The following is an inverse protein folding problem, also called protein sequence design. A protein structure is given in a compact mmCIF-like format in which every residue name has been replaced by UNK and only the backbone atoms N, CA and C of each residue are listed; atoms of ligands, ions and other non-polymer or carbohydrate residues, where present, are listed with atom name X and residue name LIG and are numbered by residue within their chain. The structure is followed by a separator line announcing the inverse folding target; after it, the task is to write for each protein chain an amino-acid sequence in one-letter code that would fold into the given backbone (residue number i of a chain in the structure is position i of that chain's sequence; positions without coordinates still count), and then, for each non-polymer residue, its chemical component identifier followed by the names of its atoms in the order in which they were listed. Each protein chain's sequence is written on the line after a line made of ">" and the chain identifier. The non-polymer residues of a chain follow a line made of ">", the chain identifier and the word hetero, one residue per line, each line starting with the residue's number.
data_IF_248059470950
#
_entry.id   IF_248059470950
#
_cell.length_a   1.000
_cell.length_b   1.000
_cell.length_c   1.000
_cell.angle_alpha   90.00
_cell.angle_beta   90.00
_cell.angle_gamma   90.00
#
_symmetry.space_group_name_H-M   'P 1'
#
loop_
_entity.id
_entity.type
_entity.pdbx_description
1 polymer ?
#
# COMPACT_ATOMS: atom_id res chain seq x y z
N UNK A 1 -8.53 -4.91 7.75
CA UNK A 1 -9.73 -5.05 8.06
C UNK A 1 -9.41 -5.63 9.64
N UNK A 2 -10.50 -5.06 10.59
CA UNK A 2 -10.49 -5.94 11.98
C UNK A 2 -10.47 -7.19 12.39
N UNK A 3 -9.98 -7.77 13.23
CA UNK A 3 -10.30 -8.88 13.77
C UNK A 3 -11.74 -9.19 13.96
N UNK A 4 -12.39 -8.26 14.71
CA UNK A 4 -13.86 -8.43 14.73
C UNK A 4 -15.13 -8.44 13.61
N UNK A 5 -14.73 -8.00 12.68
CA UNK A 5 -15.20 -8.04 11.64
C UNK A 5 -14.73 -9.30 10.83
N UNK A 6 -13.21 -9.66 10.71
CA UNK A 6 -13.22 -10.86 10.21
C UNK A 6 -13.96 -12.27 10.92
N UNK A 7 -13.79 -12.33 11.98
CA UNK A 7 -14.68 -13.07 12.97
C UNK A 7 -16.15 -13.19 12.81
N UNK A 8 -16.71 -12.02 12.77
CA UNK A 8 -18.23 -12.06 12.66
C UNK A 8 -18.94 -12.62 10.92
N UNK A 9 -17.71 -11.91 10.32
CA UNK A 9 -18.31 -12.76 8.56
C UNK A 9 -17.87 -13.65 8.58
N UNK A 10 -16.68 -14.51 9.36
CA UNK A 10 -16.67 -16.00 9.09
C UNK A 10 -18.07 -16.67 9.78
N UNK A 11 -18.21 -16.19 11.16
CA UNK A 11 -19.29 -16.97 11.44
C UNK A 11 -20.84 -16.52 11.12
N UNK A 12 -20.98 -15.94 10.05
CA UNK A 12 -21.90 -15.35 9.42
C UNK A 12 -22.23 -16.50 7.72
N UNK A 13 -21.10 -16.56 7.69
CA UNK A 13 -21.38 -17.90 6.61
C UNK A 13 -21.04 -19.26 6.88
N UNK A 14 -20.90 -19.72 8.23
CA UNK A 14 -21.57 -20.87 8.85
C UNK A 14 -22.76 -20.78 9.58
N UNK A 15 -23.28 -19.24 9.53
CA UNK A 15 -24.86 -19.68 9.77
C UNK A 15 -25.88 -21.01 9.37
N UNK A 16 -25.12 -21.01 7.99
CA UNK A 16 -26.41 -22.67 7.24
C UNK A 16 -25.96 -23.67 7.98
N UNK A 17 -25.39 -23.91 9.14
CA UNK A 17 -24.99 -24.97 10.36
C UNK A 17 -26.68 -25.34 10.83
N UNK A 18 -26.49 -24.04 12.01
CA UNK A 18 -27.98 -24.12 12.46
C UNK A 18 -29.01 -23.96 11.89
N UNK A 19 -28.80 -23.05 10.03
CA UNK A 19 -30.54 -22.94 9.95
C UNK A 19 -30.60 -24.33 8.84
N UNK A 20 -30.19 -24.93 8.44
CA UNK A 20 -29.95 -26.59 7.84
C UNK A 20 -30.52 -27.26 9.56
N UNK A 21 -29.90 -27.22 10.48
CA UNK A 21 -30.63 -28.04 11.37
C UNK A 21 -32.11 -27.65 12.06
N UNK A 22 -32.86 -26.14 11.39
CA UNK A 22 -34.20 -25.60 11.53
C UNK A 22 -34.72 -26.53 10.47
N UNK A 23 -34.11 -26.46 8.74
CA UNK A 23 -34.64 -27.26 7.83
C UNK A 23 -35.15 -28.59 8.13
N UNK A 24 -34.34 -29.31 8.75
CA UNK A 24 -34.29 -31.00 8.95
C UNK A 24 -35.61 -30.98 10.17
N UNK A 25 -35.50 -29.82 11.54
CA UNK A 25 -36.12 -30.50 12.78
C UNK A 25 -37.28 -29.72 12.43
N UNK A 26 -37.77 -28.59 11.75
CA UNK A 26 -38.75 -27.49 11.87
C UNK A 26 -39.67 -27.63 10.60
N UNK A 27 -40.66 -28.77 10.53
CA UNK A 27 -41.21 -29.30 9.13
C UNK A 27 -42.26 -27.95 8.73
N UNK A 28 -42.75 -27.20 9.94
CA UNK A 28 -43.52 -26.22 9.39
C UNK A 28 -42.91 -24.86 8.61
N UNK A 29 -41.83 -24.80 8.86
CA UNK A 29 -40.79 -23.74 8.43
C UNK A 29 -39.24 -24.25 7.03
N UNK A 30 -39.63 -25.52 7.48
CA UNK A 30 -38.64 -26.02 6.43
C UNK A 30 -38.69 -25.52 5.08
N UNK A 31 -39.85 -25.59 4.16
CA UNK A 31 -40.00 -25.00 2.70
C UNK A 31 -39.24 -23.33 2.78
N UNK A 32 -39.35 -22.62 3.45
CA UNK A 32 -38.90 -20.97 3.45
C UNK A 32 -37.22 -20.94 3.92
N UNK A 33 -36.79 -21.75 4.91
CA UNK A 33 -35.43 -21.85 5.02
C UNK A 33 -34.43 -22.38 4.70
N UNK A 34 -35.07 -23.35 3.76
CA UNK A 34 -33.67 -24.08 2.42
C UNK A 34 -33.17 -22.55 1.86
N UNK A 35 -33.78 -22.02 1.23
CA UNK A 35 -33.04 -20.78 0.64
C UNK A 35 -32.35 -20.46 1.15
N UNK A 36 -32.08 -19.65 2.64
CA UNK A 36 -31.49 -18.44 3.81
C UNK A 36 -30.40 -19.76 3.62
N UNK A 37 -30.36 -21.11 4.09
CA UNK A 37 -29.62 -21.61 4.49
C UNK A 37 -28.87 -22.24 3.17
N UNK A 38 -29.36 -22.69 1.92
CA UNK A 38 -28.26 -22.93 0.98
C UNK A 38 -28.01 -21.72 0.69
N UNK A 39 -28.37 -20.62 0.48
CA UNK A 39 -27.22 -19.08 -0.01
C UNK A 39 -26.45 -19.06 1.23
N UNK A 40 -26.32 -19.29 2.22
CA UNK A 40 -25.05 -19.07 3.41
C UNK A 40 -24.18 -20.34 2.74
N UNK A 41 -24.88 -21.51 2.93
CA UNK A 41 -23.64 -22.32 2.46
C UNK A 41 -22.57 -22.17 0.86
N UNK A 42 -23.66 -21.58 0.16
CA UNK A 42 -22.94 -21.39 -1.22
C UNK A 42 -22.37 -19.93 -1.11
N UNK A 43 -22.43 -19.12 -0.14
CA UNK A 43 -21.56 -18.05 -0.08
C UNK A 43 -20.16 -18.38 0.74
N UNK A 44 -20.19 -19.45 1.43
CA UNK A 44 -19.46 -20.45 2.48
C UNK A 44 -18.65 -21.11 1.48
N UNK A 45 -19.02 -21.25 0.64
CA UNK A 45 -18.41 -22.59 -0.94
C UNK A 45 -17.39 -22.11 -1.78
N UNK A 46 -18.30 -20.45 -2.23
CA UNK A 46 -17.62 -19.26 -2.85
C UNK A 46 -16.14 -18.73 -2.04
N UNK A 47 -16.46 -18.50 -0.92
CA UNK A 47 -15.73 -17.50 0.07
C UNK A 47 -14.64 -19.01 0.08
N UNK A 48 -14.54 -20.15 0.33
CA UNK A 48 -13.73 -21.47 0.12
C UNK A 48 -12.75 -21.28 -0.65
N UNK A 49 -13.34 -21.55 -2.28
CA UNK A 49 -12.88 -21.52 -3.57
C UNK A 49 -12.34 -20.21 -3.80
N UNK A 50 -12.37 -18.96 -3.46
CA UNK A 50 -11.71 -17.61 -3.92
C UNK A 50 -10.24 -17.87 -2.66
N UNK A 51 -10.67 -18.21 -1.18
CA UNK A 51 -9.57 -18.47 -0.35
C UNK A 51 -8.71 -18.84 -0.75
N UNK A 52 -8.74 -20.39 -1.46
CA UNK A 52 -8.16 -21.19 -1.54
C UNK A 52 -8.04 -21.51 -3.01
N UNK A 53 -8.37 -21.38 -3.60
CA UNK A 53 -7.85 -21.82 -5.22
C UNK A 53 -7.67 -20.24 -5.50
N UNK A 54 -8.70 -19.49 -6.10
CA UNK A 54 -8.76 -17.67 -6.58
C UNK A 54 -7.52 -17.24 -6.50
N UNK A 55 -7.34 -16.96 -5.52
CA UNK A 55 -6.24 -15.99 -4.82
C UNK A 55 -4.88 -16.56 -4.67
N UNK A 56 -4.74 -17.90 -5.26
CA UNK A 56 -2.96 -18.49 -4.90
C UNK A 56 -3.26 -18.73 -6.54
N UNK A 57 -4.07 -18.46 -7.15
CA UNK A 57 -3.52 -18.43 -8.93
C UNK A 57 -3.72 -16.96 -9.55
N UNK A 58 -4.57 -16.08 -8.75
CA UNK A 58 -4.07 -14.53 -9.13
C UNK A 58 -3.12 -13.63 -8.75
N UNK A 59 -2.45 -12.84 -9.48
CA UNK A 59 -1.69 -11.98 -9.03
C UNK A 59 -2.37 -11.06 -8.29
N UNK A 60 -2.50 -10.37 -7.16
CA UNK A 60 -2.72 -9.54 -6.62
C UNK A 60 -4.41 -9.66 -6.03
N UNK A 61 -4.82 -10.48 -5.55
CA UNK A 61 -6.30 -10.52 -5.67
C UNK A 61 -6.71 -9.07 -5.08
N UNK A 62 -7.31 -8.09 -5.50
CA UNK A 62 -8.32 -6.89 -4.51
C UNK A 62 -9.81 -7.46 -4.83
N UNK A 63 -10.20 -8.28 -3.61
CA UNK A 63 -11.36 -8.95 -2.96
C UNK A 63 -12.27 -7.68 -2.79
N UNK A 64 -12.86 -6.69 -4.22
CA UNK A 64 -14.56 -5.98 -4.14
C UNK A 64 -15.75 -6.99 -3.96
N UNK A 65 -15.55 -7.95 -3.96
CA UNK A 65 -16.61 -8.62 -4.24
C UNK A 65 -17.08 -9.61 -2.83
N UNK A 66 -16.32 -9.55 -2.16
CA UNK A 66 -16.52 -9.69 -0.34
C UNK A 66 -16.90 -8.45 0.12
N UNK A 67 -17.54 -7.68 0.22
CA UNK A 67 -18.34 -6.12 0.69
C UNK A 67 -20.27 -6.49 -0.07
N UNK A 68 -20.06 -7.24 -1.08
CA UNK A 68 -21.59 -7.63 -2.00
C UNK A 68 -21.77 -9.05 -1.22
N UNK A 69 -20.84 -10.30 -1.15
CA UNK A 69 -21.06 -11.45 -0.22
C UNK A 69 -21.45 -11.17 1.15
N UNK A 70 -20.88 -10.29 1.72
CA UNK A 70 -21.14 -10.03 3.12
C UNK A 70 -22.38 -9.17 3.26
N UNK A 71 -23.01 -8.42 2.16
CA UNK A 71 -24.03 -7.70 2.48
C UNK A 71 -25.29 -8.34 2.09
N UNK A 72 -25.24 -9.23 0.98
CA UNK A 72 -26.13 -10.64 0.80
C UNK A 72 -26.33 -11.12 2.05
N UNK A 73 -25.45 -12.03 2.87
CA UNK A 73 -25.63 -12.80 3.55
C UNK A 73 -26.00 -12.15 5.02
N UNK A 74 -26.02 -11.27 4.93
CA UNK A 74 -26.61 -10.19 6.01
C UNK A 74 -28.22 -10.25 5.31
N UNK A 75 -28.07 -9.85 4.72
CA UNK A 75 -30.02 -10.05 4.38
C UNK A 75 -30.48 -10.94 4.67
N UNK A 76 -30.24 -11.79 3.99
CA UNK A 76 -30.45 -13.44 3.73
C UNK A 76 -30.72 -14.03 5.52
N UNK A 77 -29.76 -13.70 6.15
CA UNK A 77 -29.27 -14.34 7.47
C UNK A 77 -30.24 -13.51 8.22
N UNK A 78 -30.53 -12.07 8.60
CA UNK A 78 -31.53 -11.31 8.85
C UNK A 78 -33.35 -11.40 8.78
N UNK A 79 -33.33 -11.43 7.91
CA UNK A 79 -34.83 -12.27 7.08
C UNK A 79 -34.95 -13.69 7.46
N UNK A 80 -34.14 -13.96 7.67
CA UNK A 80 -34.29 -15.87 8.39
C UNK A 80 -34.25 -16.05 9.90
N UNK A 81 -33.82 -15.04 10.56
CA UNK A 81 -33.57 -14.38 12.17
C UNK A 81 -34.91 -13.93 12.67
N UNK A 82 -35.71 -12.78 11.40
CA UNK A 82 -37.05 -12.32 11.79
C UNK A 82 -37.93 -13.59 11.57
N UNK A 83 -37.95 -13.88 10.65
CA UNK A 83 -38.84 -14.67 10.45
C UNK A 83 -38.98 -16.32 11.38
N UNK A 84 -37.59 -16.25 11.97
CA UNK A 84 -37.88 -17.60 12.97
C UNK A 84 -38.19 -17.03 14.40
N UNK A 85 -37.89 -15.35 14.58
CA UNK A 85 -38.51 -14.90 15.84
C UNK A 85 -39.90 -14.80 15.54
N UNK A 86 -40.81 -14.53 14.79
CA UNK A 86 -42.04 -14.51 14.58
C UNK A 86 -43.22 -15.51 13.91
N UNK A 87 -42.41 -16.37 13.66
CA UNK A 87 -42.97 -17.50 12.76
C UNK A 87 -43.25 -18.69 13.62
N UNK A 88 -43.69 -18.52 14.82
CA UNK A 88 -44.08 -19.54 15.74
C UNK A 88 -44.83 -19.57 16.76
N UNK A 89 -46.46 -20.02 16.66
CA UNK A 89 -46.85 -20.23 17.45
C UNK A 89 -47.27 -21.74 18.84
N UNK A 90 -46.25 -22.56 18.49
CA UNK A 90 -46.33 -23.88 19.22
C UNK A 90 -44.81 -24.27 20.53
N UNK A 91 -45.30 -24.96 21.13
CA UNK A 91 -45.15 -24.28 22.77
C UNK A 91 -43.57 -25.20 22.97
N UNK A 92 -43.40 -26.51 22.44
CA UNK A 92 -42.49 -27.49 22.12
C UNK A 92 -40.86 -27.29 21.96
N UNK A 93 -41.12 -26.56 20.57
CA UNK A 93 -39.53 -25.89 19.87
C UNK A 93 -39.03 -24.79 19.91
N UNK A 94 -39.67 -24.25 21.10
CA UNK A 94 -39.29 -22.49 21.28
C UNK A 94 -37.94 -22.08 21.76
N UNK A 95 -37.42 -23.05 22.39
CA UNK A 95 -35.80 -23.10 22.69
C UNK A 95 -34.79 -22.94 21.93
N UNK A 96 -34.57 -24.04 20.45
CA UNK A 96 -33.45 -23.77 19.84
C UNK A 96 -33.78 -23.00 18.74
N UNK A 97 -35.27 -22.69 18.55
CA UNK A 97 -35.81 -21.58 17.16
C UNK A 97 -34.91 -20.82 17.88
N UNK A 98 -35.51 -19.79 19.02
CA UNK A 98 -35.04 -18.71 19.64
C UNK A 98 -33.61 -18.76 19.85
N UNK A 99 -32.82 -19.26 19.92
CA UNK A 99 -31.59 -19.68 20.03
C UNK A 99 -30.82 -19.13 18.45
N UNK A 100 -31.72 -19.59 17.41
CA UNK A 100 -31.35 -19.81 16.33
C UNK A 100 -31.74 -18.51 15.78
N UNK A 101 -32.79 -18.04 15.63
CA UNK A 101 -33.05 -16.08 15.18
C UNK A 101 -31.83 -15.66 16.00
N UNK A 102 -31.52 -15.34 17.28
CA UNK A 102 -30.61 -14.81 18.34
C UNK A 102 -29.61 -14.63 16.88
N UNK A 103 -28.89 -16.12 17.05
CA UNK A 103 -27.80 -16.18 15.54
C UNK A 103 -27.70 -15.18 14.52
N UNK A 104 -28.93 -15.45 13.67
CA UNK A 104 -29.11 -14.71 12.31
C UNK A 104 -29.50 -13.52 12.88
N UNK A 105 -29.69 -12.63 13.79
CA UNK A 105 -30.14 -10.99 14.01
C UNK A 105 -28.31 -10.95 15.24
N UNK A 106 -28.18 -11.24 15.95
CA UNK A 106 -26.91 -10.63 16.93
C UNK A 106 -25.25 -11.47 16.05
N UNK A 107 -24.94 -11.63 15.05
CA UNK A 107 -24.27 -12.33 13.84
C UNK A 107 -24.11 -11.25 13.13
N UNK A 108 -25.07 -11.09 12.08
CA UNK A 108 -24.66 -9.41 11.09
C UNK A 108 -24.94 -8.12 11.30
N UNK A 109 -25.10 -7.77 12.91
CA UNK A 109 -25.43 -7.13 13.48
C UNK A 109 -23.67 -6.74 14.07
N UNK A 110 -23.37 -7.52 14.53
CA UNK A 110 -21.49 -7.72 15.19
C UNK A 110 -20.96 -7.72 13.41
N UNK A 111 -21.21 -8.03 12.22
CA UNK A 111 -20.68 -8.28 11.35
C UNK A 111 -20.89 -6.54 10.96
N UNK A 112 -21.63 -5.28 10.83
CA UNK A 112 -21.87 -4.58 10.80
C UNK A 112 -21.50 -3.55 11.07
N UNK A 113 -21.73 -3.99 13.08
CA UNK A 113 -20.85 -2.74 13.76
C UNK A 113 -18.67 -3.02 13.69
N UNK A 114 -18.72 -4.08 13.15
CA UNK A 114 -17.11 -4.13 12.88
C UNK A 114 -16.85 -3.78 11.62
N UNK A 115 -17.56 -3.74 10.54
CA UNK A 115 -17.67 -2.80 9.41
C UNK A 115 -17.45 -1.33 9.98
N UNK A 116 -18.78 -0.54 10.84
CA UNK A 116 -18.75 0.39 10.98
C UNK A 116 -17.11 1.06 12.18
N UNK A 117 -16.77 0.43 12.80
CA UNK A 117 -15.63 0.43 13.18
C UNK A 117 -14.42 0.43 12.36
N UNK A 118 -14.16 -0.42 11.54
CA UNK A 118 -13.56 0.03 10.32
C UNK A 118 -13.45 1.07 9.30
N UNK A 119 -14.33 1.63 9.12
CA UNK A 119 -14.81 3.07 8.80
C UNK A 119 -13.93 3.61 9.49
N UNK A 120 -14.30 3.67 10.93
CA UNK A 120 -14.06 5.03 11.80
C UNK A 120 -11.74 4.80 11.59
N UNK A 121 -11.54 3.49 11.21
CA UNK A 121 -9.98 3.17 11.35
C UNK A 121 -9.72 4.08 9.57
N UNK A 122 -10.95 3.43 8.72
CA UNK A 122 -10.19 4.12 7.06
C UNK A 122 -9.71 5.94 7.55
N UNK A 123 -10.99 6.78 8.41
CA UNK A 123 -10.24 7.85 8.57
C UNK A 123 -8.96 7.92 9.02
N UNK A 124 -8.80 7.47 9.73
CA UNK A 124 -6.55 7.39 10.25
C UNK A 124 -5.42 6.89 9.15
N UNK A 125 -6.30 5.82 8.60
CA UNK A 125 -5.68 5.33 7.36
C UNK A 125 -5.52 6.43 6.00
N UNK A 126 -6.49 7.69 5.90
CA UNK A 126 -6.87 8.25 5.00
C UNK A 126 -5.82 9.32 5.51
N UNK A 127 -5.62 9.58 6.52
CA UNK A 127 -4.56 10.67 7.60
C UNK A 127 -3.08 10.45 6.96
N UNK A 128 -2.87 9.23 7.15
CA UNK A 128 -1.51 8.40 6.55
C UNK A 128 -1.62 8.04 5.85
N UNK A 129 -2.00 7.86 4.56
CA UNK A 129 -1.77 8.40 3.19
C UNK A 129 -1.23 9.35 2.93
N UNK A 130 -2.21 11.05 3.22
CA UNK A 130 -1.90 12.31 3.07
C UNK A 130 -0.44 12.28 3.69
N UNK A 131 -0.22 11.99 4.75
CA UNK A 131 1.50 12.22 5.48
C UNK A 131 2.29 11.31 4.20
N UNK A 132 1.65 10.34 4.06
CA UNK A 132 2.84 9.48 3.30
C UNK A 132 3.59 10.19 1.99
N UNK A 133 1.86 10.51 1.30
CA UNK A 133 2.14 11.39 0.36
C UNK A 133 3.16 12.82 0.08
N UNK A 134 2.85 13.28 1.38
CA UNK A 134 4.02 14.87 2.05
C UNK A 134 5.29 14.17 2.05
N UNK A 135 5.26 13.41 2.94
CA UNK A 135 6.91 12.30 2.81
C UNK A 135 7.67 12.26 1.72
N UNK A 136 7.18 11.74 0.86
CA UNK A 136 7.04 11.02 -0.58
C UNK A 136 7.87 12.31 -1.19
N UNK A 137 6.72 13.35 -1.33
CA UNK A 137 7.00 14.58 -2.05
C UNK A 137 8.67 15.05 -1.33
N UNK A 138 8.31 15.36 -0.12
CA UNK A 138 9.37 16.22 0.50
C UNK A 138 10.67 15.73 0.82
N UNK A 139 10.85 14.50 0.24
CA UNK A 139 11.94 13.39 0.37
C UNK A 139 12.88 13.69 -0.83
N UNK A 140 12.02 13.91 -1.89
CA UNK A 140 11.90 14.03 -3.30
C UNK A 140 13.22 15.27 -3.24
N UNK A 141 13.47 16.08 -2.61
CA UNK A 141 14.36 17.47 -2.53
C UNK A 141 15.49 17.32 -1.35
N UNK A 142 15.23 16.44 -0.79
CA UNK A 142 16.52 16.36 0.52
C UNK A 142 17.67 16.47 0.14
N UNK A 143 18.48 16.19 -0.49
CA UNK A 143 19.85 16.98 -1.51
C UNK A 143 19.79 16.63 -2.91
N UNK A 144 20.62 17.00 -3.50
CA UNK A 144 20.78 17.24 -4.75
C UNK A 144 20.85 16.17 -5.79
N UNK A 145 21.18 14.38 -5.05
CA UNK A 145 21.40 13.39 -5.62
C UNK A 145 20.18 12.22 -5.69
N UNK A 146 19.29 12.81 -4.60
CA UNK A 146 18.09 12.31 -4.77
C UNK A 146 16.91 13.14 -5.51
N UNK A 147 16.96 14.33 -5.61
CA UNK A 147 16.53 15.31 -6.63
C UNK A 147 16.72 14.70 -7.69
N UNK A 148 17.91 14.68 -8.19
CA UNK A 148 18.35 14.26 -9.41
C UNK A 148 17.80 12.60 -9.96
N UNK A 149 17.77 11.90 -8.80
CA UNK A 149 17.57 10.92 -8.98
C UNK A 149 16.10 10.02 -9.69
N UNK A 150 15.13 11.18 -8.63
CA UNK A 150 13.44 11.40 -8.97
C UNK A 150 13.02 12.05 -9.85
N UNK A 151 13.93 13.39 -10.15
CA UNK A 151 13.35 14.30 -11.56
C UNK A 151 14.18 14.73 -12.27
N UNK A 152 15.61 14.21 -12.57
CA UNK A 152 16.86 14.30 -13.28
C UNK A 152 17.53 15.41 -13.10
N UNK A 153 18.13 15.99 -14.10
CA UNK A 153 18.89 17.77 -13.65
C UNK A 153 17.94 18.38 -13.65
N UNK A 154 17.74 19.27 -13.17
CA UNK A 154 17.06 20.64 -13.45
C UNK A 154 18.12 21.52 -13.09
N UNK A 155 18.03 21.63 -14.62
CA UNK A 155 19.14 23.24 -15.09
C UNK A 155 18.59 24.29 -16.00
N UNK A 156 18.25 25.27 -15.36
CA UNK A 156 17.51 26.62 -16.32
C UNK A 156 18.63 27.12 -17.99
N UNK A 157 19.76 26.78 -17.17
CA UNK A 157 20.51 27.01 -18.32
C UNK A 157 20.57 26.06 -19.83
N UNK A 158 19.90 24.96 -19.46
CA UNK A 158 20.14 23.48 -20.64
C UNK A 158 18.50 24.14 -21.07
N UNK A 159 17.59 24.53 -20.19
CA UNK A 159 16.18 24.73 -20.38
C UNK A 159 15.85 26.09 -19.72
N UNK A 160 15.30 26.64 -20.57
CA UNK A 160 14.69 28.13 -19.39
C UNK A 160 13.55 27.68 -18.60
N UNK A 161 12.81 26.95 -18.94
CA UNK A 161 11.77 26.44 -18.19
C UNK A 161 12.37 25.55 -17.07
N UNK A 162 13.32 24.99 -16.90
CA UNK A 162 13.55 23.92 -15.80
C UNK A 162 13.63 24.39 -14.40
N UNK A 163 12.80 24.28 -13.30
CA UNK A 163 12.86 24.68 -11.66
C UNK A 163 11.53 23.75 -11.35
N UNK A 164 11.62 24.72 -10.12
CA UNK A 164 10.65 24.23 -9.09
C UNK A 164 9.60 25.49 -9.07
N UNK A 165 8.37 25.30 -8.96
CA UNK A 165 7.60 26.35 -9.06
C UNK A 165 6.62 25.87 -8.12
N UNK A 166 6.01 27.06 -7.05
CA UNK A 166 4.68 26.84 -6.62
C UNK A 166 3.86 27.85 -6.78
N UNK A 167 2.44 27.74 -6.87
CA UNK A 167 1.08 28.20 -7.02
C UNK A 167 1.08 28.91 -5.91
N UNK A 168 -0.38 30.03 -5.95
CA UNK A 168 -0.64 30.97 -5.32
C UNK A 168 -1.18 30.66 -3.58
N UNK A 169 -1.71 29.62 -4.22
CA UNK A 169 -2.62 28.64 -2.99
C UNK A 169 -3.92 28.47 -3.63
N UNK A 170 -4.88 29.48 -4.61
CA UNK A 170 -6.11 29.46 -4.55
C UNK A 170 -6.77 27.96 -5.44
N UNK A 171 -5.64 27.66 -6.17
CA UNK A 171 -6.70 25.85 -6.57
C UNK A 171 -5.45 24.73 -5.94
N UNK A 172 -6.31 23.98 -5.37
CA UNK A 172 -5.80 22.68 -4.74
C UNK A 172 -5.01 21.75 -5.78
N UNK A 173 -5.52 21.80 -7.16
CA UNK A 173 -4.63 20.87 -8.10
C UNK A 173 -3.43 21.11 -8.41
N UNK A 174 -2.93 22.67 -8.11
CA UNK A 174 -1.85 23.15 -8.93
C UNK A 174 -0.96 23.65 -7.85
N UNK A 175 -0.44 23.35 -6.74
CA UNK A 175 0.13 24.02 -6.27
C UNK A 175 1.91 23.54 -6.08
N UNK A 176 2.20 22.22 -6.98
CA UNK A 176 3.52 22.26 -7.18
C UNK A 176 3.93 21.38 -8.37
N UNK A 177 4.80 22.31 -9.30
CA UNK A 177 5.58 22.10 -10.58
C UNK A 177 6.85 21.81 -10.95
N UNK A 178 7.47 20.61 -10.64
CA UNK A 178 8.60 20.86 -11.12
C UNK A 178 8.96 20.23 -12.62
N UNK A 179 10.00 21.07 -13.91
CA UNK A 179 10.07 20.52 -14.68
C UNK A 179 11.51 20.60 -14.82
N UNK A 180 12.27 19.56 -15.37
CA UNK A 180 13.86 19.18 -15.50
C UNK A 180 14.29 19.75 -16.92
N UNK A 181 15.74 19.45 -16.95
CA UNK A 181 16.39 20.17 -18.26
C UNK A 181 15.99 19.44 -19.74
N UNK A 182 15.72 17.99 -19.30
CA UNK A 182 14.64 16.81 -20.65
C UNK A 182 13.58 17.59 -21.01
N UNK A 183 13.16 18.69 -20.56
CA UNK A 183 11.57 18.85 -20.47
C UNK A 183 10.67 17.95 -20.17
N UNK A 184 10.86 16.92 -19.15
CA UNK A 184 9.74 16.15 -18.31
C UNK A 184 9.33 17.31 -17.21
N UNK A 185 7.87 17.00 -17.06
CA UNK A 185 7.18 17.85 -16.24
C UNK A 185 6.38 16.69 -14.66
N UNK A 186 6.37 17.32 -13.60
CA UNK A 186 5.44 16.77 -12.45
C UNK A 186 5.03 18.06 -12.35
N UNK A 187 3.91 17.52 -11.96
CA UNK A 187 2.62 18.38 -11.28
C UNK A 187 2.39 17.62 -10.31
N UNK A 188 1.81 18.61 -9.20
CA UNK A 188 1.30 17.81 -7.54
C UNK A 188 0.19 19.05 -7.46
N UNK A 189 -0.40 18.78 -6.77
CA UNK A 189 -1.83 19.15 -6.06
C UNK A 189 -1.61 19.51 -4.27
N UNK A 190 -2.41 19.71 -3.92
CA UNK A 190 -2.63 19.90 -2.12
C UNK A 190 -2.98 18.74 -1.20
N UNK A 191 -3.06 17.87 -2.23
CA UNK A 191 -3.09 16.40 -2.44
C UNK A 191 -1.88 15.35 -2.47
N UNK A 192 -0.55 16.43 -2.73
CA UNK A 192 0.26 15.94 -4.04
C UNK A 192 -0.08 14.41 -4.73
N UNK A 193 -0.87 14.32 -5.70
CA UNK A 193 -1.05 13.52 -6.66
C UNK A 193 -0.65 13.86 -7.38
N UNK A 194 0.25 12.87 -8.23
CA UNK A 194 1.02 13.44 -9.59
C UNK A 194 0.86 13.17 -10.49
N UNK A 195 0.97 14.22 -11.64
CA UNK A 195 0.37 14.27 -13.00
C UNK A 195 2.32 13.97 -13.31
N UNK A 196 2.14 13.55 -14.80
CA UNK A 196 3.38 13.44 -15.22
C UNK A 196 3.16 13.63 -16.70
N UNK A 197 4.22 14.56 -17.53
CA UNK A 197 4.43 14.07 -18.95
C UNK A 197 5.45 14.49 -19.64
N UNK A 198 5.56 15.16 -20.72
CA UNK A 198 6.67 16.08 -21.35
C UNK A 198 6.30 16.92 -22.43
N UNK A 199 7.54 18.05 -22.33
CA UNK A 199 7.21 18.65 -23.64
C UNK A 199 7.10 18.15 -25.00
N UNK A 200 6.02 19.32 -25.45
CA UNK A 200 5.45 18.95 -27.12
C UNK A 200 6.54 19.02 -27.75
N UNK A 201 7.17 17.86 -28.51
CA UNK A 201 8.16 18.15 -29.83
C UNK A 201 7.95 19.48 -30.89
N UNK A 202 6.98 19.81 -30.77
CA UNK A 202 6.56 21.46 -31.61
C UNK A 202 6.56 22.82 -30.88
N UNK A 203 6.90 22.74 -29.55
CA UNK A 203 6.48 23.47 -28.87
C UNK A 203 7.74 25.05 -28.69
N UNK A 204 8.33 25.47 -29.77
CA UNK A 204 9.06 25.94 -30.27
C UNK A 204 8.92 27.41 -29.60
N UNK A 205 8.26 28.05 -28.82
CA UNK A 205 7.98 28.95 -28.53
C UNK A 205 8.98 29.25 -27.33
N UNK A 206 9.69 30.18 -27.24
CA UNK A 206 10.67 31.09 -26.34
C UNK A 206 10.17 31.40 -24.65
N UNK A 207 8.74 32.26 -25.15
CA UNK A 207 7.75 32.85 -23.97
C UNK A 207 6.46 32.04 -23.83
N UNK A 208 6.64 30.48 -23.89
CA UNK A 208 5.27 29.82 -24.03
C UNK A 208 6.50 28.23 -23.91
N UNK A 209 6.21 27.33 -22.72
CA UNK A 209 6.29 25.65 -22.27
C UNK A 209 5.06 25.17 -22.65
N UNK A 210 5.07 24.06 -23.87
CA UNK A 210 3.72 23.00 -23.77
C UNK A 210 4.20 21.88 -23.75
N UNK A 211 3.08 21.23 -23.04
CA UNK A 211 3.24 19.39 -22.06
C UNK A 211 2.19 18.91 -22.16
N UNK A 212 3.18 17.96 -22.38
CA UNK A 212 1.65 17.01 -22.52
C UNK A 212 1.42 15.51 -21.46
N UNK A 213 0.78 15.00 -20.42
CA UNK A 213 0.86 14.67 -19.86
C UNK A 213 0.01 13.03 -20.00
N UNK A 214 -0.11 11.78 -19.41
CA UNK A 214 -1.15 11.25 -18.90
C UNK A 214 -1.23 11.48 -17.79
N UNK A 215 -3.15 11.69 -17.70
CA UNK A 215 -3.51 11.50 -16.23
C UNK A 215 -3.65 10.24 -16.24
N UNK A 216 -4.68 10.10 -14.98
CA UNK A 216 -4.43 8.41 -14.34
C UNK A 216 -5.99 8.26 -15.03
N UNK A 217 -6.43 8.39 -16.20
CA UNK A 217 -7.58 7.85 -16.94
C UNK A 217 -7.73 7.74 -18.15
N UNK A 218 -6.38 7.59 -19.07
CA UNK A 218 -6.28 7.60 -20.38
C UNK A 218 -6.35 9.01 -20.85
N UNK A 219 -6.41 10.08 -19.90
CA UNK A 219 -6.67 11.60 -20.57
C UNK A 219 -5.71 12.43 -20.37
N UNK A 220 -5.31 12.86 -21.63
CA UNK A 220 -4.48 13.73 -21.94
C UNK A 220 -4.59 15.14 -21.13
N UNK A 221 -3.45 15.39 -20.38
CA UNK A 221 -3.25 16.91 -19.66
C UNK A 221 -2.59 17.54 -20.40
N UNK A 222 -2.83 18.55 -21.16
CA UNK A 222 -2.45 19.47 -21.54
C UNK A 222 -1.80 20.95 -20.67
N UNK A 223 -0.74 21.14 -20.39
CA UNK A 223 -0.02 22.22 -19.63
C UNK A 223 0.69 23.28 -20.45
N UNK A 224 0.28 24.18 -20.29
CA UNK A 224 0.76 25.03 -20.38
C UNK A 224 1.52 26.33 -19.78
N UNK A 225 2.83 26.50 -19.91
CA UNK A 225 3.60 27.45 -18.79
C UNK A 225 4.51 28.62 -19.60
N UNK A 226 3.49 30.00 -19.58
CA UNK A 226 4.06 31.17 -19.79
C UNK A 226 4.15 32.12 -18.90
N UNK A 227 5.52 32.96 -18.96
CA UNK A 227 6.16 33.58 -18.93
C UNK A 227 5.57 35.03 -18.94
N UNK A 228 5.25 35.81 -18.10
CA UNK A 228 4.59 37.19 -18.08
C UNK A 228 5.72 38.73 -17.82
N UNK A 229 5.73 39.24 -18.65
CA UNK A 229 6.89 40.76 -18.21
C UNK A 229 7.43 41.23 -17.16
N UNK A 230 6.62 40.91 -16.50
CA UNK A 230 6.61 41.44 -14.75
C UNK A 230 5.81 41.00 -13.54
N UNK A 231 5.62 39.55 -14.25
CA UNK A 231 4.76 38.66 -12.93
C UNK A 231 5.27 37.24 -12.75
N UNK A 232 3.71 36.84 -12.04
CA UNK A 232 4.20 35.25 -11.94
C UNK A 232 3.88 34.36 -13.42
N UNK A 233 4.42 33.42 -13.27
CA UNK A 233 4.14 32.55 -14.69
C UNK A 233 2.69 32.32 -14.34
N UNK A 234 2.03 32.10 -15.54
CA UNK A 234 0.41 31.45 -15.99
C UNK A 234 0.34 30.12 -16.09
N UNK A 235 0.38 29.14 -15.41
CA UNK A 235 -0.05 27.68 -15.43
C UNK A 235 -1.29 27.59 -15.86
N UNK A 236 -1.36 27.35 -18.00
CA UNK A 236 -2.91 27.04 -18.28
C UNK A 236 -2.71 25.46 -17.76
N UNK A 237 -4.21 24.70 -17.37
CA UNK A 237 -4.36 23.14 -17.68
C UNK A 237 -5.68 23.00 -18.28
N UNK A 238 -5.45 22.32 -19.11
CA UNK A 238 -6.89 21.38 -19.69
C UNK A 238 -6.36 20.17 -19.70
N UNK A 239 -7.78 19.63 -18.92
CA UNK A 239 -7.84 17.85 -18.84
C UNK A 239 -8.44 17.22 -19.85
N UNK A 240 -8.57 17.68 -21.20
CA UNK A 240 -9.40 17.18 -22.14
C UNK A 240 -10.46 16.29 -22.05
N UNK A 241 -11.33 16.58 -20.97
CA UNK A 241 -12.88 15.88 -21.15
C UNK A 241 -13.23 16.48 -22.31
N UNK A 242 -14.00 15.63 -22.75
CA UNK A 242 -14.55 15.84 -24.01
C UNK A 242 -16.01 16.27 -24.69
N UNK A 243 -16.16 17.51 -23.15
CA UNK A 243 -16.78 18.61 -22.75
C UNK A 243 -15.81 19.81 -22.94
N UNK A 244 -16.22 20.91 -23.88
CA UNK A 244 -14.89 21.72 -24.23
C UNK A 244 -15.29 22.91 -23.00
N UNK A 245 -14.13 22.28 -21.86
CA UNK A 245 -14.29 22.97 -20.41
C UNK A 245 -12.91 24.05 -21.17
N UNK A 246 -13.46 25.64 -20.55
CA UNK A 246 -11.91 26.42 -21.12
C UNK A 246 -10.70 25.83 -19.89
N UNK A 247 -9.94 26.04 -20.85
CA UNK A 247 -8.48 25.68 -19.48
C UNK A 247 -8.17 26.75 -18.39
N UNK A 248 -8.05 25.99 -17.04
CA UNK A 248 -7.83 26.60 -16.09
C UNK A 248 -6.45 27.48 -16.03
N UNK A 249 -6.53 28.57 -15.51
CA UNK A 249 -5.39 29.44 -15.44
C UNK A 249 -5.25 29.91 -14.04
N UNK A 250 -3.70 29.31 -13.44
CA UNK A 250 -3.13 29.50 -12.02
C UNK A 250 -1.92 30.44 -12.39
N UNK A 251 -1.88 31.57 -11.28
CA UNK A 251 -0.37 32.03 -11.41
C UNK A 251 0.60 31.29 -10.37
N UNK A 252 2.06 31.15 -11.23
CA UNK A 252 2.50 30.40 -10.20
C UNK A 252 4.25 31.04 -10.24
N UNK A 253 5.14 30.83 -9.18
CA UNK A 253 6.14 31.27 -8.98
C UNK A 253 7.43 30.42 -8.91
N UNK A 254 8.38 30.78 -9.61
CA UNK A 254 9.55 29.92 -9.35
C UNK A 254 10.01 30.18 -7.92
N UNK A 255 10.70 28.96 -7.32
CA UNK A 255 10.93 28.91 -5.95
C UNK A 255 12.03 27.73 -5.86
N UNK A 256 12.58 27.89 -4.92
CA UNK A 256 13.63 26.99 -4.18
C UNK A 256 12.98 25.61 -3.62
N UNK A 257 13.48 24.83 -4.54
CA UNK A 257 12.88 23.36 -3.59
C UNK A 257 12.74 23.14 -2.21
N UNK A 258 11.42 23.27 -1.28
CA UNK A 258 11.69 22.73 -0.01
C UNK A 258 13.21 21.10 0.34
N UNK A 259 14.17 22.26 0.82
CA UNK A 259 15.06 21.09 1.26
C UNK A 259 14.25 20.44 2.73
N UNK A 260 14.45 18.99 2.54
CA UNK A 260 14.17 18.30 3.83
C UNK A 260 14.63 17.54 4.41
N UNK A 261 15.32 17.23 6.05
CA UNK A 261 14.53 17.80 6.85
C UNK A 261 14.24 19.62 7.07
N UNK A 262 12.74 20.27 7.21
CA UNK A 262 13.14 21.46 7.49
C UNK A 262 13.98 21.97 8.22
N UNK A 263 13.71 21.39 9.78
CA UNK A 263 14.31 21.78 10.81
C UNK A 263 15.88 21.11 11.29
N UNK A 264 16.90 22.18 11.09
CA UNK A 264 18.37 21.42 11.50
C UNK A 264 19.04 21.31 12.80
N UNK A 265 18.57 20.25 13.21
CA UNK A 265 19.54 19.78 14.02
C UNK A 265 19.60 17.88 13.35
N UNK A 266 19.82 17.10 12.88
CA UNK A 266 19.85 15.76 13.14
C UNK A 266 20.37 15.08 14.22
N UNK A 267 19.19 14.76 15.16
CA UNK A 267 19.61 14.04 16.33
C UNK A 267 19.97 12.65 15.52
N UNK A 268 21.53 12.49 15.37
CA UNK A 268 21.99 11.13 15.12
C UNK A 268 21.68 9.41 15.89
N UNK A 269 20.38 10.17 16.76
CA UNK A 269 19.80 9.11 17.57
C UNK A 269 19.58 8.01 16.84
N UNK A 270 19.29 7.82 15.29
CA UNK A 270 18.49 6.95 14.59
C UNK A 270 19.43 6.59 13.17
N UNK A 271 20.00 5.99 13.42
CA UNK A 271 21.20 5.33 11.70
C UNK A 271 21.01 4.60 11.22
N UNK A 272 20.67 4.75 10.28
CA UNK A 272 20.31 3.37 8.77
C UNK A 272 21.31 2.84 8.50
N UNK A 273 21.58 1.35 9.35
CA UNK A 273 22.72 0.79 8.87
C UNK A 273 22.64 0.32 7.31
N UNK A 274 21.91 0.15 6.68
CA UNK A 274 21.55 -0.32 5.27
C UNK A 274 20.64 -1.36 4.97
N UNK A 275 20.55 -1.47 3.65
CA UNK A 275 19.57 -3.15 2.74
C UNK A 275 20.80 -4.02 2.88
N UNK A 276 20.24 -5.11 3.22
CA UNK A 276 20.84 -6.48 2.99
C UNK A 276 19.86 -7.31 2.20
N UNK A 277 20.32 -7.95 1.10
CA UNK A 277 19.45 -9.05 0.50
C UNK A 277 20.54 -10.52 0.38
N UNK A 278 19.53 -11.62 0.57
CA UNK A 278 19.83 -13.15 -0.21
C UNK A 278 18.39 -13.66 -1.43
N UNK A 279 19.16 -14.70 -1.81
CA UNK A 279 18.27 -15.43 -2.56
C UNK A 279 18.45 -16.50 -2.95
N UNK A 280 17.62 -17.47 -2.77
CA UNK A 280 17.93 -18.94 -3.15
C UNK A 280 16.95 -19.73 -4.08
N UNK A 281 17.21 -20.38 -4.64
CA UNK A 281 16.58 -21.41 -5.52
C UNK A 281 16.30 -22.54 -5.18
N UNK A 282 14.77 -23.30 -5.18
CA UNK A 282 14.37 -24.97 -5.25
C UNK A 282 13.84 -25.02 -6.31
N UNK A 283 14.91 -25.69 -7.37
CA UNK A 283 14.45 -26.10 -8.81
C UNK A 283 14.49 -25.07 -9.69
N UNK A 284 13.34 -24.92 -10.39
CA UNK A 284 12.63 -24.07 -11.51
C UNK A 284 11.92 -23.23 -11.51
N UNK A 285 11.01 -23.28 -10.26
CA UNK A 285 9.74 -22.72 -10.12
C UNK A 285 9.77 -21.73 -8.69
N UNK A 286 10.94 -21.55 -7.93
CA UNK A 286 10.63 -21.16 -6.61
C UNK A 286 12.00 -20.18 -6.80
N UNK A 287 11.88 -18.83 -6.12
CA UNK A 287 12.61 -17.69 -6.34
C UNK A 287 12.41 -17.55 -5.04
N UNK A 288 12.81 -17.54 -3.87
CA UNK A 288 13.02 -17.69 -2.33
C UNK A 288 13.76 -15.59 -2.43
N UNK A 289 13.08 -14.65 -1.80
CA UNK A 289 14.22 -13.92 -1.20
C UNK A 289 14.34 -13.87 -0.08
N UNK A 290 15.30 -13.06 0.69
CA UNK A 290 15.63 -12.36 1.89
C UNK A 290 15.73 -11.11 2.04
N UNK A 291 15.41 -9.94 2.32
CA UNK A 291 15.60 -8.58 2.35
C UNK A 291 15.34 -8.16 3.65
N UNK A 292 15.93 -7.18 4.42
CA UNK A 292 16.42 -6.11 5.09
C UNK A 292 16.62 -4.99 5.32
N UNK A 293 15.60 -3.74 5.87
CA UNK A 293 16.33 -2.55 6.13
C UNK A 293 16.33 -2.18 7.50
N UNK A 294 17.61 -2.02 7.75
CA UNK A 294 18.06 -2.18 9.32
C UNK A 294 18.47 -0.94 9.63
N UNK A 295 18.19 -0.65 10.91
CA UNK A 295 17.94 0.73 11.57
C UNK A 295 18.52 0.71 13.18
N UNK A 296 19.21 1.44 13.44
CA UNK A 296 20.31 1.51 14.95
C UNK A 296 19.66 2.72 15.62
N UNK A 297 19.20 2.35 17.11
CA UNK A 297 19.60 3.67 18.38
C UNK A 297 19.97 3.23 19.39
N UNK A 298 20.08 3.97 20.26
CA UNK A 298 20.75 3.99 21.52
C UNK A 298 19.71 2.59 22.22
N UNK A 299 18.82 2.61 22.18
CA UNK A 299 17.93 1.19 22.70
C UNK A 299 18.16 0.04 21.71
N UNK A 300 19.00 -0.07 20.71
CA UNK A 300 18.64 -1.18 19.99
C UNK A 300 18.67 -1.18 18.57
N UNK A 301 18.37 -2.29 17.76
CA UNK A 301 18.53 -2.26 16.52
C UNK A 301 16.84 -2.88 15.96
N UNK A 302 16.23 -2.03 14.60
CA UNK A 302 15.29 -2.78 14.36
C UNK A 302 15.27 -2.62 12.72
N UNK A 303 14.07 -3.37 12.82
CA UNK A 303 14.22 -3.15 10.74
C UNK A 303 12.53 -3.77 10.10
N UNK A 304 12.88 -3.56 8.65
CA UNK A 304 11.77 -4.56 8.04
C UNK A 304 12.08 -5.71 7.51
N UNK A 305 11.40 -5.92 7.11
CA UNK A 305 11.62 -7.94 6.50
C UNK A 305 10.76 -8.21 5.27
N UNK A 306 11.28 -8.81 4.58
CA UNK A 306 10.69 -9.67 2.89
C UNK A 306 11.21 -10.87 3.26
N UNK A 307 10.35 -11.90 3.82
CA UNK A 307 10.95 -13.03 3.35
C UNK A 307 9.57 -14.26 2.45
N UNK A 308 9.56 -13.92 1.18
CA UNK A 308 8.59 -14.40 0.44
C UNK A 308 9.39 -15.77 -0.49
N UNK A 309 8.33 -16.29 -1.10
CA UNK A 309 8.48 -17.31 -2.47
C UNK A 309 7.83 -16.61 -3.70
N UNK A 310 8.69 -16.97 -4.94
CA UNK A 310 8.15 -15.87 -6.05
C UNK A 310 8.21 -16.68 -6.82
N UNK A 311 7.54 -16.78 -8.02
CA UNK A 311 7.70 -17.70 -9.40
C UNK A 311 8.34 -16.29 -10.10
N UNK A 312 9.35 -17.13 -10.68
CA UNK A 312 10.33 -16.54 -11.60
C UNK A 312 9.89 -15.97 -12.97
N UNK A 313 9.97 -14.92 -13.14
CA UNK A 313 9.55 -14.39 -14.40
C UNK A 313 7.66 -14.20 -14.34
N UNK A 314 7.51 -13.44 -13.01
CA UNK A 314 6.27 -13.06 -13.32
C UNK A 314 6.40 -11.41 -12.03
N UNK A 315 5.50 -10.70 -12.08
CA UNK A 315 5.23 -9.57 -11.86
C UNK A 315 4.51 -9.73 -10.59
N UNK A 316 5.43 -9.31 -9.24
CA UNK A 316 4.53 -9.31 -7.89
C UNK A 316 4.35 -7.84 -7.89
N UNK A 317 3.26 -7.70 -7.00
CA UNK A 317 2.69 -5.92 -6.29
C UNK A 317 2.17 -6.11 -5.05
N UNK A 318 2.05 -5.35 -4.29
CA UNK A 318 1.65 -5.38 -2.94
C UNK A 318 2.99 -6.40 -1.51
N UNK A 319 4.16 -6.00 -2.22
CA UNK A 319 4.99 -6.69 -1.44
C UNK A 319 4.63 -6.14 -0.17
N UNK A 320 4.97 -6.09 1.11
CA UNK A 320 4.68 -5.56 2.16
C UNK A 320 5.54 -6.12 3.57
N UNK A 321 7.09 -5.68 3.47
CA UNK A 321 7.51 -5.55 4.06
C UNK A 321 7.42 -5.65 6.18
N UNK A 322 7.46 -6.75 6.96
CA UNK A 322 7.03 -7.20 8.54
C UNK A 322 8.11 -6.00 8.98
N UNK A 323 7.59 -5.31 10.04
CA UNK A 323 8.61 -4.45 10.87
C UNK A 323 9.01 -5.94 12.00
N UNK A 324 10.37 -5.65 12.28
CA UNK A 324 10.96 -6.41 13.19
C UNK A 324 11.87 -5.55 14.68
N UNK A 325 11.26 -6.50 15.28
CA UNK A 325 12.54 -5.90 16.48
C UNK A 325 13.51 -6.98 16.59
N UNK A 326 15.12 -6.20 16.93
CA UNK A 326 16.04 -7.07 16.29
C UNK A 326 16.38 -7.22 18.21
N UNK A 327 16.27 -8.57 18.71
CA UNK A 327 17.66 -8.32 19.40
C UNK A 327 19.26 -8.71 19.71
N UNK A 328 20.26 -7.52 19.44
CA UNK A 328 21.42 -8.24 19.34
C UNK A 328 22.05 -9.05 20.90
N UNK A 329 22.47 -10.15 19.98
CA UNK A 329 23.66 -10.73 21.53
C UNK A 329 24.98 -10.48 21.02
N UNK A 330 26.02 -10.27 21.81
CA UNK A 330 27.44 -10.74 21.20
C UNK A 330 28.04 -9.18 20.61
N UNK A 331 27.62 -7.50 20.75
CA UNK A 331 27.79 -6.89 20.10
C UNK A 331 27.37 -6.82 18.99
N UNK A 332 26.07 -7.42 18.60
CA UNK A 332 24.80 -7.46 17.19
C UNK A 332 25.88 -8.14 16.18
N UNK A 333 26.79 -9.44 17.07
CA UNK A 333 27.54 -10.46 15.50
C UNK A 333 26.58 -11.09 15.75
N UNK A 334 25.39 -11.12 16.86
CA UNK A 334 24.26 -12.20 16.31
C UNK A 334 22.87 -11.11 16.64
N UNK A 335 22.13 -11.20 15.34
CA UNK A 335 20.71 -11.02 15.39
C UNK A 335 19.59 -11.77 15.64
N UNK A 336 18.64 -11.46 16.66
CA UNK A 336 17.59 -12.55 16.93
C UNK A 336 16.94 -11.88 17.24
N UNK A 337 15.26 -12.29 16.37
CA UNK A 337 14.35 -11.80 16.00
C UNK A 337 13.36 -12.52 16.01
N UNK A 338 12.34 -12.50 16.17
CA UNK A 338 10.24 -12.75 15.63
C UNK A 338 9.86 -12.85 14.15
N UNK A 339 9.28 -13.37 13.67
CA UNK A 339 8.91 -13.53 12.69
C UNK A 339 7.18 -13.76 12.39
N UNK A 340 6.02 -13.36 11.48
CA UNK A 340 5.22 -14.76 11.66
C UNK A 340 5.18 -15.77 11.05
N UNK A 341 6.68 -16.47 10.93
CA UNK A 341 6.71 -17.54 10.50
C UNK A 341 7.89 -18.32 11.37
N UNK A 342 7.90 -18.16 12.69
CA UNK A 342 8.98 -18.40 14.39
C UNK A 342 10.43 -17.43 14.44
N UNK A 343 10.89 -17.47 15.10
CA UNK A 343 11.76 -17.18 15.85
C UNK A 343 13.33 -17.32 14.40
N UNK A 344 13.61 -16.18 14.26
CA UNK A 344 15.24 -16.17 13.67
C UNK A 344 16.14 -15.70 13.54
N UNK A 345 17.22 -16.29 13.73
CA UNK A 345 18.64 -15.98 14.11
C UNK A 345 19.47 -15.95 12.67
N UNK A 346 20.26 -14.68 13.15
CA UNK A 346 21.15 -14.03 11.96
C UNK A 346 22.42 -13.95 12.79
N UNK A 347 23.66 -14.43 11.85
CA UNK A 347 25.12 -13.81 12.40
C UNK A 347 25.69 -13.38 11.45
N UNK A 348 26.58 -12.44 11.69
CA UNK A 348 27.33 -11.39 11.22
C UNK A 348 28.91 -12.15 10.55
N UNK A 349 29.07 -12.12 9.31
CA UNK A 349 30.24 -12.76 9.27
C UNK A 349 30.83 -11.93 8.47
N UNK A 350 29.94 -9.99 8.07
CA UNK A 350 31.24 -9.40 8.02
C UNK A 350 30.65 -7.91 8.39
N UNK A 351 31.05 -7.09 7.82
CA UNK A 351 30.13 -5.63 7.63
C UNK A 351 29.16 -5.64 7.07
N UNK A 352 29.23 -6.34 6.01
CA UNK A 352 28.51 -6.34 4.59
C UNK A 352 27.63 -7.60 4.51
N UNK A 353 28.06 -8.57 5.27
CA UNK A 353 27.26 -10.20 5.52
C UNK A 353 26.80 -10.59 6.17
N UNK A 354 25.89 -11.08 6.81
CA UNK A 354 25.08 -12.07 7.55
C UNK A 354 24.93 -13.46 7.04
N UNK A 355 24.59 -14.23 7.65
CA UNK A 355 24.85 -15.99 7.79
C UNK A 355 23.18 -15.96 8.81
N UNK A 356 22.20 -16.85 8.00
CA UNK A 356 21.10 -17.02 8.39
C UNK A 356 20.32 -18.15 8.43
N UNK A 357 20.03 -19.26 9.00
CA UNK A 357 18.94 -20.32 8.44
C UNK A 357 17.45 -20.15 8.32
N UNK A 358 16.82 -20.48 7.25
CA UNK A 358 15.40 -19.94 6.92
C UNK A 358 15.13 -20.98 6.12
N UNK A 359 13.39 -21.26 6.11
CA UNK A 359 12.52 -22.83 6.17
C UNK A 359 13.45 -23.80 6.47
N UNK A 360 12.07 -24.41 6.46
CA UNK A 360 12.39 -26.74 6.64
C UNK A 360 12.16 -27.06 5.62
N UNK A 361 13.84 -28.34 5.52
CA UNK A 361 14.66 -28.05 6.39
C UNK A 361 15.63 -26.90 6.49
N UNK A 362 15.75 -26.32 7.12
CA UNK A 362 16.61 -25.20 7.40
C UNK A 362 18.08 -25.36 6.51
N UNK A 363 17.61 -23.85 5.50
CA UNK A 363 18.58 -23.43 4.72
C UNK A 363 19.40 -22.66 4.82
N UNK A 364 20.38 -22.75 4.33
CA UNK A 364 21.52 -21.47 5.24
C UNK A 364 21.29 -20.28 4.05
N UNK A 365 21.37 -19.27 4.37
CA UNK A 365 21.13 -17.86 3.21
C UNK A 365 22.38 -17.00 3.59
N UNK A 366 23.10 -17.02 2.55
CA UNK A 366 24.04 -15.61 2.55
C UNK A 366 23.24 -14.53 2.49
N UNK A 367 23.28 -13.52 3.49
CA UNK A 367 22.06 -12.09 2.98
C UNK A 367 23.80 -11.01 3.12
N UNK A 368 23.98 -10.67 1.21
CA UNK A 368 25.08 -9.45 1.41
C UNK A 368 24.41 -7.92 1.35
N UNK A 369 25.25 -7.04 1.74
CA UNK A 369 24.83 -5.62 1.91
C UNK A 369 24.35 -5.35 0.19
N UNK A 370 23.11 -5.00 -0.06
CA UNK A 370 22.29 -4.52 -1.40
C UNK A 370 21.17 -4.94 -1.17
N UNK A 371 20.53 -4.20 -2.48
CA UNK A 371 18.99 -4.21 -2.31
C UNK A 371 18.79 -4.94 -3.52
N UNK A 372 17.96 -5.99 -3.43
CA UNK A 372 16.92 -7.05 -4.81
C UNK A 372 15.76 -6.53 -5.27
N UNK A 373 14.89 -6.30 -4.00
CA UNK A 373 13.67 -6.06 -4.25
C UNK A 373 13.80 -4.36 -3.79
N UNK A 374 13.48 -3.87 -5.29
CA UNK A 374 13.79 -2.35 -5.83
C UNK A 374 12.41 -1.40 -4.64
N UNK A 375 12.56 -1.34 -3.36
CA UNK A 375 11.86 -0.19 -2.82
C UNK A 375 12.72 0.89 -3.23
N UNK A 376 12.51 2.05 -3.17
CA UNK A 376 12.86 3.12 -3.08
C UNK A 376 13.61 3.39 -2.35
N UNK A 377 14.75 3.26 -1.72
CA UNK A 377 15.60 2.78 -0.53
C UNK A 377 16.16 4.27 0.00
N UNK A 378 16.09 5.29 -0.87
CA UNK A 378 15.46 6.64 -0.32
C UNK A 378 14.85 7.09 0.57
N UNK A 379 13.52 6.36 0.08
CA UNK A 379 12.31 6.52 1.04
C UNK A 379 12.33 5.96 2.78
N UNK A 380 13.57 4.99 2.79
CA UNK A 380 13.66 3.83 4.15
C UNK A 380 15.24 4.85 4.26
N UNK A 381 16.12 5.27 3.78
CA UNK A 381 17.34 5.87 4.35
C UNK A 381 16.51 7.36 4.91
N UNK A 382 15.85 7.89 4.15
CA UNK A 382 15.15 9.44 4.59
C UNK A 382 14.52 9.10 6.44
N UNK A 383 15.09 9.35 6.99
CA UNK A 383 14.41 9.56 8.66
C UNK A 383 14.95 10.64 9.50
N UNK A 384 14.58 11.74 9.32
CA UNK A 384 15.27 12.43 9.67
C UNK A 384 14.62 13.03 11.11
N UNK A 385 15.16 11.64 12.06
CA UNK A 385 14.38 11.32 13.50
C UNK A 385 14.86 11.32 14.24
N UNK A 386 14.10 12.37 15.53
CA UNK A 386 14.99 12.89 17.05
C UNK A 386 14.98 11.36 17.74
N UNK A 387 14.01 10.51 17.41
CA UNK A 387 13.36 9.33 17.85
C UNK A 387 13.36 7.74 17.04
N UNK A 388 13.28 6.67 17.62
CA UNK A 388 13.01 5.79 17.28
C UNK A 388 11.38 5.78 16.93
N UNK A 389 10.90 6.44 17.76
CA UNK A 389 9.02 6.41 17.61
C UNK A 389 8.57 7.16 16.39
N UNK A 390 9.35 8.42 16.27
CA UNK A 390 9.37 9.09 14.99
C UNK A 390 9.36 8.00 13.67
N UNK A 391 10.62 7.60 13.49
CA UNK A 391 11.25 6.79 12.28
C UNK A 391 10.07 5.70 12.03
N UNK A 392 9.51 4.94 13.13
CA UNK A 392 8.28 3.70 13.07
C UNK A 392 7.12 4.80 12.76
N UNK A 393 7.06 5.75 13.14
CA UNK A 393 5.82 6.26 12.03
C UNK A 393 6.25 7.24 10.77
N UNK A 394 7.08 7.81 10.38
CA UNK A 394 7.51 7.84 9.27
C UNK A 394 6.95 6.93 8.29
N UNK A 395 8.32 5.61 8.75
CA UNK A 395 8.09 4.18 7.64
C UNK A 395 6.74 3.66 7.61
N UNK A 396 5.63 3.60 8.84
CA UNK A 396 4.20 3.36 8.67
C UNK A 396 3.80 4.19 7.70
N UNK A 397 3.83 5.26 7.46
CA UNK A 397 3.42 6.92 6.59
C UNK A 397 3.62 6.32 5.25
N UNK A 398 4.85 6.51 4.77
CA UNK A 398 5.48 6.39 3.54
C UNK A 398 5.32 4.77 3.07
N UNK A 399 5.14 3.60 3.68
CA UNK A 399 4.77 2.59 3.53
C UNK A 399 2.82 2.29 3.32
N UNK A 400 2.37 3.02 3.77
CA UNK A 400 0.90 3.13 4.18
C UNK A 400 0.19 2.86 2.57
N UNK A 401 1.16 3.58 1.62
CA UNK A 401 0.61 3.92 0.08
C UNK A 401 1.45 3.56 -0.75
N UNK A 402 2.53 2.44 -0.33
CA UNK A 402 3.55 2.43 -1.60
C UNK A 402 3.18 1.10 -1.85
N UNK A 403 2.85 0.80 -2.90
CA UNK A 403 2.74 -0.62 -3.93
C UNK A 403 4.17 -0.98 -4.79
N UNK A 404 5.05 -1.11 -3.91
CA UNK A 404 5.83 -1.98 -4.37
C UNK A 404 5.37 -3.07 -5.21
N UNK A 405 6.43 -3.06 -6.43
CA UNK A 405 6.18 -3.85 -7.98
C UNK A 405 7.21 -3.95 -8.41
N UNK A 406 8.09 -5.62 -8.56
CA UNK A 406 9.07 -6.52 -8.83
C UNK A 406 8.25 -7.31 -9.73
N UNK A 407 9.13 -7.19 -10.56
CA UNK A 407 9.58 -8.28 -11.64
C UNK A 407 10.11 -9.10 -11.05
N UNK A 408 10.03 -10.44 -11.03
CA UNK A 408 10.80 -11.65 -10.05
C UNK A 408 11.92 -11.98 -11.28
N UNK A 409 12.97 -11.80 -11.27
CA UNK A 409 14.10 -12.41 -12.06
C UNK A 409 13.66 -13.82 -12.40
N UNK A 410 14.05 -14.16 -13.85
CA UNK A 410 13.81 -15.38 -14.29
C UNK A 410 14.73 -16.34 -13.55
N UNK A 411 16.26 -16.06 -13.36
CA UNK A 411 17.22 -16.47 -13.22
C UNK A 411 17.81 -15.92 -11.63
N UNK A 412 18.57 -16.21 -10.60
CA UNK A 412 18.95 -15.78 -9.41
C UNK A 412 20.32 -14.97 -9.55
N UNK A 413 20.98 -15.44 -11.16
CA UNK A 413 22.41 -15.16 -11.47
C UNK A 413 22.55 -13.64 -12.08
N UNK A 414 21.07 -12.92 -12.52
CA UNK A 414 20.79 -12.01 -12.90
C UNK A 414 20.74 -10.93 -11.56
N UNK A 415 21.91 -10.14 -10.96
CA UNK A 415 21.90 -8.82 -10.49
C UNK A 415 21.11 -8.22 -11.42
N UNK A 416 20.03 -8.14 -12.12
CA UNK A 416 19.69 -6.87 -13.38
C UNK A 416 19.13 -5.90 -12.27
N UNK A 417 20.73 -4.81 -12.17
CA UNK A 417 20.39 -3.74 -10.92
C UNK A 417 19.22 -3.08 -11.97
N UNK A 418 18.10 -2.81 -11.50
CA UNK A 418 17.24 -2.01 -11.45
C UNK A 418 17.21 -0.61 -11.61
N UNK A 419 17.43 -0.01 -12.91
CA UNK A 419 17.75 1.74 -12.64
C UNK A 419 16.59 2.48 -12.70
#
# INVERSE_FOLDING_TARGET
>A
MSQLFRYAYLAELFLWVPLAYCVVTLPASRRWLIGPAAFSLLAAVYEGYMTFVWERTVVAPIRVDIFLVVFMATIVNVIAGLGLAFGGKGTTERKPRSIIATLCLAIPVLAIAGYLYMRADTAALDVQFEQGRKYRFETAFRDDATEKRVFGDIKPNANPWAGYYVGDGADDRFKHLVINEAGQFWLYGTALYLSEGYRKPDSTNADRYEAQGSGRMNQKMRLALRRQADGPYLLEVDFGYGVATPPKTVPVQRATPPRFPQTSSPNDEVKFVGVFSGTYTEGTKSFWLVQFWLWESKGGQWGLYVHDNYVPGQRREFIHPEPLEIRCRDQCRELTFETSRGRRKLQRTSNDEFKGMYDSPEREVIITRGEILPMPGFLLDLAPLASRRQNEAWLSAVLAGQMVTWDVPSSPDRRDTAR
#
